data_IF_001876765706
#
_entry.id   IF_001876765706
#
_cell.length_a   1.000
_cell.length_b   1.000
_cell.length_c   1.000
_cell.angle_alpha   90.00
_cell.angle_beta   90.00
_cell.angle_gamma   90.00
#
_symmetry.space_group_name_H-M   'P 1'
#
loop_
_entity.id
_entity.type
_entity.pdbx_description
1 polymer ?
#
# COMPACT_ATOMS: atom_id res chain seq x y z
N UNK A 1 -16.53 24.60 10.47
CA UNK A 1 -15.07 24.68 10.17
C UNK A 1 -14.74 23.61 10.24
N UNK A 2 -13.72 22.54 10.18
CA UNK A 2 -12.90 21.28 10.08
C UNK A 2 -11.42 21.67 10.61
N UNK A 3 -11.70 20.91 12.12
CA UNK A 3 -11.02 21.61 12.90
C UNK A 3 -9.33 20.72 12.11
N UNK A 4 -8.24 21.67 12.60
CA UNK A 4 -7.37 21.20 12.35
C UNK A 4 -6.53 19.55 12.53
N UNK A 5 -6.12 18.72 11.86
CA UNK A 5 -5.92 17.32 12.53
C UNK A 5 -4.72 17.93 13.33
N UNK A 6 -4.57 16.79 14.83
CA UNK A 6 -3.83 17.02 16.07
C UNK A 6 -2.69 16.25 15.77
N UNK A 7 -1.84 16.48 15.91
CA UNK A 7 -0.34 15.68 15.40
C UNK A 7 -0.18 14.26 16.04
N UNK A 8 0.12 13.46 15.31
CA UNK A 8 0.16 12.03 15.51
C UNK A 8 1.80 11.68 15.61
N UNK A 9 2.43 11.14 17.02
CA UNK A 9 3.63 10.91 16.95
C UNK A 9 3.99 9.48 16.06
N UNK A 10 5.29 9.65 15.33
CA UNK A 10 5.66 8.85 14.31
C UNK A 10 7.08 8.65 14.55
N UNK A 11 7.67 7.67 14.51
CA UNK A 11 9.31 7.49 14.60
C UNK A 11 9.84 6.69 13.60
N UNK A 12 11.15 6.83 13.48
CA UNK A 12 11.70 6.19 12.19
C UNK A 12 11.49 4.79 11.85
N UNK A 13 11.55 3.73 12.90
CA UNK A 13 10.96 2.85 13.09
C UNK A 13 9.42 2.36 12.94
N UNK A 14 8.41 3.23 13.39
CA UNK A 14 7.64 3.23 13.34
C UNK A 14 7.24 3.09 11.37
N UNK A 15 7.68 4.45 10.66
CA UNK A 15 7.71 4.18 9.27
C UNK A 15 8.49 2.80 8.50
N UNK A 16 9.68 2.31 9.26
CA UNK A 16 9.87 1.23 8.92
C UNK A 16 8.72 -0.17 9.00
N UNK A 17 7.90 0.20 10.05
CA UNK A 17 7.72 -1.20 10.28
C UNK A 17 6.23 -1.10 9.15
N UNK A 18 5.61 0.06 8.94
CA UNK A 18 4.35 0.15 8.02
C UNK A 18 5.03 0.06 6.53
N UNK A 19 6.23 0.35 6.23
CA UNK A 19 6.69 -0.09 4.79
C UNK A 19 7.28 -1.21 5.08
N UNK A 20 7.64 -2.01 5.61
CA UNK A 20 7.78 -3.54 5.68
C UNK A 20 6.60 -4.50 5.43
N UNK A 21 5.70 -3.94 6.29
CA UNK A 21 4.06 -4.53 6.33
C UNK A 21 3.73 -4.02 4.19
N UNK A 22 3.97 -2.48 3.96
CA UNK A 22 3.08 -2.73 2.76
C UNK A 22 3.47 -3.20 1.66
N UNK A 23 5.40 -3.79 2.00
CA UNK A 23 5.85 -4.28 0.96
C UNK A 23 5.53 -5.72 1.15
N UNK A 24 5.29 -6.80 2.29
CA UNK A 24 5.04 -7.64 2.42
C UNK A 24 3.49 -8.05 1.57
N UNK A 25 2.97 -7.17 1.55
CA UNK A 25 1.35 -7.12 1.11
C UNK A 25 1.58 -7.39 -0.57
N UNK A 26 2.60 -6.48 -1.00
CA UNK A 26 2.97 -6.49 -2.62
C UNK A 26 3.36 -7.65 -3.16
N UNK A 27 4.39 -8.62 -2.16
CA UNK A 27 4.73 -9.61 -1.90
C UNK A 27 3.80 -11.27 -2.45
N UNK A 28 3.12 -10.49 -1.75
CA UNK A 28 1.94 -11.73 -0.80
C UNK A 28 0.99 -11.57 -1.92
N UNK A 29 0.52 -10.39 -2.60
CA UNK A 29 -0.31 -10.27 -3.85
C UNK A 29 0.09 -10.50 -5.48
N UNK A 30 1.62 -10.67 -5.36
CA UNK A 30 2.50 -10.90 -6.38
C UNK A 30 2.37 -9.69 -7.29
N UNK A 31 2.47 -8.69 -6.69
CA UNK A 31 2.64 -7.43 -7.32
C UNK A 31 3.13 -7.67 -8.66
N UNK A 32 4.52 -7.83 -8.38
CA UNK A 32 5.41 -7.35 -9.29
C UNK A 32 5.08 -8.66 -10.58
N UNK A 33 4.78 -10.16 -10.10
CA UNK A 33 4.48 -10.72 -11.19
C UNK A 33 3.24 -10.49 -12.31
N UNK A 34 2.47 -10.08 -11.54
CA UNK A 34 0.93 -9.34 -11.80
C UNK A 34 1.99 -8.42 -13.23
N UNK A 35 2.18 -7.07 -12.74
CA UNK A 35 2.63 -6.11 -13.97
C UNK A 35 3.86 -6.72 -15.00
N UNK A 36 4.98 -7.58 -14.10
CA UNK A 36 5.63 -7.90 -15.09
C UNK A 36 5.34 -8.96 -16.40
N UNK A 37 4.07 -9.61 -16.34
CA UNK A 37 3.47 -10.66 -17.32
C UNK A 37 3.07 -9.58 -18.52
N UNK A 38 2.56 -8.31 -18.06
CA UNK A 38 2.19 -7.11 -19.45
C UNK A 38 3.48 -6.46 -19.51
N UNK A 39 4.37 -6.23 -18.82
CA UNK A 39 5.13 -5.19 -18.88
C UNK A 39 6.62 -5.69 -18.57
N UNK A 40 7.29 -6.44 -18.73
CA UNK A 40 8.33 -7.46 -18.88
C UNK A 40 9.76 -6.59 -18.72
N UNK A 41 10.25 -5.58 -19.24
CA UNK A 41 10.80 -4.41 -19.46
C UNK A 41 10.69 -3.72 -18.67
N UNK A 42 9.56 -3.11 -18.42
CA UNK A 42 9.30 -1.69 -17.57
C UNK A 42 9.82 -2.24 -15.82
N UNK A 43 11.05 -1.67 -15.25
CA UNK A 43 11.67 -1.57 -14.05
C UNK A 43 10.67 -1.17 -12.90
N UNK A 44 9.81 0.37 -13.48
CA UNK A 44 9.77 1.31 -12.39
C UNK A 44 8.87 0.68 -11.37
N UNK A 45 7.94 -0.41 -11.20
CA UNK A 45 7.20 -0.88 -10.52
C UNK A 45 7.97 -1.79 -9.46
N UNK A 46 8.69 -2.49 -9.87
CA UNK A 46 10.31 -3.09 -9.39
C UNK A 46 11.08 -2.13 -8.36
N UNK A 47 11.66 -1.27 -9.45
CA UNK A 47 12.13 -0.10 -8.09
C UNK A 47 11.83 1.03 -7.39
N UNK A 48 10.34 0.57 -7.16
CA UNK A 48 9.99 1.56 -6.01
C UNK A 48 9.46 0.38 -4.71
N UNK A 49 9.69 -0.88 -4.99
CA UNK A 49 9.08 -1.91 -3.88
C UNK A 49 10.49 -2.01 -3.40
N UNK A 50 11.61 -2.27 -4.67
CA UNK A 50 12.96 -2.60 -4.13
C UNK A 50 13.61 -1.18 -3.02
N UNK A 51 13.23 -0.17 -3.46
CA UNK A 51 13.66 1.02 -2.65
C UNK A 51 13.36 1.22 -1.38
N UNK A 52 11.41 0.54 -1.15
CA UNK A 52 10.78 0.92 0.39
C UNK A 52 11.39 -0.38 0.80
N UNK A 53 12.07 -1.52 0.51
CA UNK A 53 12.63 -2.48 1.16
C UNK A 53 14.18 -2.09 1.56
N UNK A 54 14.62 -0.97 0.61
CA UNK A 54 16.04 -0.87 1.35
C UNK A 54 15.84 0.21 2.74
N UNK A 55 14.93 1.55 2.39
CA UNK A 55 14.63 1.80 3.91
C UNK A 55 14.00 0.97 5.08
N UNK A 56 12.91 -0.30 4.66
CA UNK A 56 12.68 -0.73 5.71
C UNK A 56 13.69 -1.39 6.64
N UNK A 57 15.07 -1.90 5.74
CA UNK A 57 15.77 -2.68 6.53
C UNK A 57 16.89 -1.77 7.10
N UNK A 58 17.03 -0.75 6.79
CA UNK A 58 18.26 0.50 7.67
C UNK A 58 18.21 1.61 6.72
N UNK A 59 18.06 1.44 5.51
CA UNK A 59 18.34 2.78 4.50
C UNK A 59 17.89 3.97 5.13
N UNK A 60 18.18 4.92 4.25
CA UNK A 60 18.00 6.54 4.35
C UNK A 60 16.56 6.69 3.65
N UNK A 61 15.51 7.97 4.38
CA UNK A 61 14.29 7.72 3.51
C UNK A 61 14.93 9.24 2.49
N UNK A 62 14.76 8.77 1.83
CA UNK A 62 15.57 9.45 0.74
C UNK A 62 14.78 10.28 -0.64
N UNK A 63 14.96 11.46 -1.68
CA UNK A 63 14.25 11.31 -2.56
C UNK A 63 14.04 10.17 -3.87
N UNK A 64 15.14 9.26 -4.06
CA UNK A 64 14.45 7.94 -4.55
C UNK A 64 13.59 7.27 -4.40
N UNK A 65 12.66 6.96 -2.94
CA UNK A 65 11.79 6.85 -2.95
C UNK A 65 10.64 7.87 -3.26
N UNK A 66 10.54 8.71 -3.22
CA UNK A 66 9.40 9.69 -3.66
C UNK A 66 10.02 9.68 -5.52
N UNK A 67 10.96 9.49 -6.54
CA UNK A 67 11.09 9.51 -7.53
C UNK A 67 10.70 7.57 -7.87
N UNK A 68 11.07 7.03 -7.28
CA UNK A 68 10.22 5.96 -7.90
C UNK A 68 8.66 5.72 -7.76
N UNK A 69 7.98 6.16 -5.97
CA UNK A 69 6.91 6.05 -6.07
C UNK A 69 5.89 6.75 -7.70
N UNK A 70 6.78 8.17 -8.34
CA UNK A 70 6.09 8.44 -9.26
C UNK A 70 6.32 7.84 -10.27
N UNK A 71 7.54 7.27 -10.25
CA UNK A 71 7.50 6.62 -11.69
C UNK A 71 6.97 4.95 -12.01
N UNK A 72 6.55 4.80 -10.62
CA UNK A 72 5.60 3.16 -10.57
C UNK A 72 3.84 3.80 -11.21
N UNK A 73 3.95 4.98 -10.14
CA UNK A 73 2.00 6.05 -10.82
C UNK A 73 2.64 6.22 -12.41
N UNK A 74 3.59 6.51 -12.90
CA UNK A 74 3.15 6.41 -14.28
C UNK A 74 3.12 5.34 -15.19
N UNK A 75 3.91 4.82 -14.63
CA UNK A 75 4.01 3.06 -15.49
C UNK A 75 2.31 2.86 -15.31
N UNK A 76 2.09 2.76 -14.05
CA UNK A 76 0.18 2.38 -13.83
C UNK A 76 -1.09 3.07 -14.95
N UNK A 77 -0.02 4.41 -15.10
CA UNK A 77 -1.09 4.79 -16.10
C UNK A 77 -0.86 4.18 -17.85
N UNK A 78 0.43 3.42 -17.96
CA UNK A 78 0.50 3.14 -19.41
C UNK A 78 0.09 1.46 -19.32
N UNK A 79 -0.68 1.15 -18.55
CA UNK A 79 -0.61 -0.78 -18.83
C UNK A 79 -2.39 -0.56 -19.79
N UNK A 80 -2.07 -1.53 -20.37
CA UNK A 80 -3.61 -1.89 -21.16
C UNK A 80 -4.84 -2.35 -20.22
N UNK A 81 -4.14 -2.94 -19.48
CA UNK A 81 -4.97 -4.23 -18.49
C UNK A 81 -5.26 -3.34 -16.90
N UNK A 82 -6.67 -3.27 -16.50
CA UNK A 82 -6.29 -2.49 -15.25
C UNK A 82 -5.94 -3.32 -14.20
N UNK A 83 -5.53 -4.99 -13.86
CA UNK A 83 -4.90 -5.23 -13.33
C UNK A 83 -3.40 -4.84 -12.79
N UNK A 84 -2.75 -4.87 -14.01
CA UNK A 84 -1.33 -4.25 -14.36
C UNK A 84 -1.27 -3.06 -14.04
N UNK A 85 -2.22 -2.46 -14.11
CA UNK A 85 -2.60 -0.84 -13.22
C UNK A 85 -2.72 -0.73 -11.74
N UNK A 86 -3.42 -1.70 -11.44
CA UNK A 86 -3.52 -1.52 -10.04
C UNK A 86 -2.27 -2.07 -9.32
N UNK A 87 -1.70 -3.22 -9.82
CA UNK A 87 -0.15 -3.56 -9.41
C UNK A 87 0.97 -2.57 -9.22
N UNK A 88 1.12 -1.66 -10.47
CA UNK A 88 1.86 -0.56 -10.32
C UNK A 88 1.19 0.76 -9.12
N UNK A 89 -0.26 0.81 -9.33
CA UNK A 89 -0.37 1.56 -8.04
C UNK A 89 -0.15 1.15 -6.26
N UNK A 90 0.00 -0.44 -6.17
CA UNK A 90 0.73 -1.41 -5.29
C UNK A 90 1.80 -0.95 -4.76
N UNK A 91 2.72 -1.16 -5.82
CA UNK A 91 3.73 -0.84 -6.01
C UNK A 91 4.36 0.75 -5.47
N UNK A 92 3.85 1.37 -6.08
CA UNK A 92 3.68 2.82 -5.71
C UNK A 92 3.25 3.37 -4.27
N UNK A 93 2.18 2.83 -3.58
CA UNK A 93 1.90 3.00 -2.42
C UNK A 93 2.79 2.07 -1.43
N UNK A 94 3.23 1.29 -1.74
CA UNK A 94 4.94 0.47 -1.02
C UNK A 94 5.70 1.40 -0.58
N UNK A 95 6.44 2.07 -1.72
CA UNK A 95 7.42 3.42 -1.51
C UNK A 95 6.45 4.80 -1.17
N UNK A 96 5.26 5.02 -0.82
CA UNK A 96 4.42 5.71 -0.41
C UNK A 96 4.12 5.50 0.94
N UNK A 97 4.45 4.41 1.91
CA UNK A 97 4.60 3.95 2.88
C UNK A 97 5.06 4.92 4.07
N UNK A 98 6.69 4.78 3.19
CA UNK A 98 7.61 6.02 3.78
C UNK A 98 6.88 7.13 4.13
N UNK A 99 6.27 7.92 3.57
CA UNK A 99 5.45 9.01 3.72
C UNK A 99 4.44 8.99 4.44
N UNK A 100 4.04 8.27 5.28
CA UNK A 100 2.96 8.25 6.48
C UNK A 100 3.01 9.64 6.99
N UNK A 101 2.11 10.47 7.22
CA UNK A 101 2.28 12.48 7.87
C UNK A 101 1.46 11.80 9.44
N UNK A 102 2.37 12.46 10.11
CA UNK A 102 2.11 12.94 11.17
C UNK A 102 1.29 13.83 11.87
N UNK A 103 -0.12 13.65 11.02
CA UNK A 103 -1.54 14.08 10.82
C UNK A 103 -2.61 12.93 11.43
N UNK A 104 -3.22 13.47 12.12
CA UNK A 104 -4.77 12.34 12.75
C UNK A 104 -5.88 12.83 11.53
N UNK A 105 -5.62 12.52 10.22
CA UNK A 105 -6.29 12.57 9.36
C UNK A 105 -6.89 11.09 8.98
N UNK A 106 -7.89 10.83 8.62
CA UNK A 106 -8.64 9.66 7.69
C UNK A 106 -7.81 9.56 6.40
N UNK A 107 -7.20 10.55 5.82
CA UNK A 107 -6.65 9.91 4.53
C UNK A 107 -5.52 9.52 4.62
N UNK A 108 -4.41 9.56 5.79
CA UNK A 108 -3.12 8.65 6.25
C UNK A 108 -3.30 7.28 6.12
N UNK A 109 -4.58 6.99 6.35
CA UNK A 109 -4.61 5.25 6.57
C UNK A 109 -4.13 4.51 5.15
N UNK A 110 -4.47 5.66 3.87
CA UNK A 110 -4.23 4.80 2.93
C UNK A 110 -2.28 4.64 2.27
N UNK A 111 -2.04 5.67 3.18
CA UNK A 111 -0.73 5.69 3.10
C UNK A 111 0.00 4.02 4.16
N UNK A 112 -0.99 3.72 5.11
CA UNK A 112 -0.79 2.45 5.63
C UNK A 112 -1.08 1.29 5.16
N UNK A 113 -2.60 0.95 4.14
CA UNK A 113 -3.22 0.24 3.90
C UNK A 113 -3.19 -0.11 2.79
N UNK A 114 -2.91 1.16 1.87
CA UNK A 114 -3.23 1.28 0.33
C UNK A 114 -2.08 0.41 -0.28
N UNK A 115 -1.17 -0.18 0.06
CA UNK A 115 -0.43 -1.08 -1.29
C UNK A 115 -1.38 -2.58 -0.79
N UNK A 116 -1.55 -3.21 0.48
CA UNK A 116 -2.26 -4.05 0.54
C UNK A 116 -4.33 -3.85 -0.12
N UNK A 117 -4.58 -2.73 0.04
CA UNK A 117 -5.68 -3.06 -1.16
C UNK A 117 -5.45 -3.19 -2.50
N UNK A 118 -4.41 -2.20 -3.20
CA UNK A 118 -4.36 -2.21 -4.56
C UNK A 118 -3.78 -3.70 -4.97
N UNK A 119 -3.20 -4.10 -4.01
CA UNK A 119 -2.72 -5.93 -4.29
C UNK A 119 -3.64 -6.76 -4.53
N UNK A 120 -4.72 -6.56 -3.45
CA UNK A 120 -6.02 -7.44 -3.47
C UNK A 120 -6.82 -6.95 -4.71
N UNK A 121 -7.17 -5.92 -5.13
CA UNK A 121 -7.75 -5.29 -6.46
C UNK A 121 -7.43 -6.16 -6.98
N UNK A 122 -5.64 -5.94 -7.74
CA UNK A 122 -4.89 -6.58 -8.85
C UNK A 122 -5.33 -7.81 -8.93
N UNK A 123 -5.40 -8.61 -7.29
CA UNK A 123 -5.65 -10.14 -8.16
C UNK A 123 -7.30 -10.52 -7.98
N UNK A 124 -8.34 -9.33 -7.23
CA UNK A 124 -9.12 -9.66 -7.81
C UNK A 124 -9.56 -9.99 -9.79
N UNK A 125 -9.16 -8.95 -9.94
CA UNK A 125 -8.88 -8.81 -11.76
C UNK A 125 -8.20 -9.62 -12.87
N UNK A 126 -7.11 -10.07 -11.91
CA UNK A 126 -6.26 -11.18 -12.45
C UNK A 126 -7.45 -12.20 -12.60
N UNK A 127 -8.46 -12.52 -11.30
CA UNK A 127 -8.99 -13.70 -11.42
C UNK A 127 -11.13 -13.54 -12.05
N UNK A 128 -10.21 -12.58 -12.75
CA UNK A 128 -11.96 -12.07 -13.76
C UNK A 128 -12.61 -10.91 -12.67
N UNK A 129 -12.42 -10.34 -12.19
CA UNK A 129 -13.29 -9.44 -11.23
C UNK A 129 -13.82 -10.61 -9.94
N UNK A 130 -13.34 -11.42 -9.68
CA UNK A 130 -13.93 -11.76 -8.36
C UNK A 130 -13.56 -11.31 -6.92
N UNK A 131 -14.42 -10.72 -6.17
CA UNK A 131 -14.52 -10.20 -5.41
C UNK A 131 -14.09 -11.05 -4.28
N UNK A 132 -14.34 -12.46 -3.89
CA UNK A 132 -13.93 -13.00 -3.01
C UNK A 132 -12.43 -13.84 -2.92
N UNK A 133 -11.86 -13.57 -3.83
CA UNK A 133 -10.48 -13.76 -3.93
C UNK A 133 -9.67 -12.47 -3.03
N UNK A 134 -10.34 -11.27 -3.68
CA UNK A 134 -9.83 -9.97 -2.60
C UNK A 134 -10.26 -9.79 -1.42
N UNK A 135 -11.43 -10.42 -0.74
CA UNK A 135 -11.55 -10.55 0.53
C UNK A 135 -10.43 -11.78 1.44
N UNK A 136 -10.41 -12.68 0.46
CA UNK A 136 -9.72 -13.61 1.32
C UNK A 136 -7.85 -13.17 0.90
N UNK A 137 -7.76 -12.54 0.22
CA UNK A 137 -6.57 -11.69 -0.12
C UNK A 137 -6.30 -11.13 0.94
N UNK A 138 -6.72 -9.86 1.22
CA UNK A 138 -6.88 -9.10 2.40
C UNK A 138 -7.04 -9.80 4.30
N UNK A 139 -7.98 -10.79 4.12
CA UNK A 139 -7.60 -11.51 5.26
C UNK A 139 -6.03 -12.25 5.60
N UNK A 140 -5.36 -12.93 4.52
CA UNK A 140 -4.01 -13.23 4.60
C UNK A 140 -3.42 -11.97 4.96
N UNK A 141 -3.58 -10.91 3.99
CA UNK A 141 -2.34 -9.86 4.54
C UNK A 141 -2.73 -9.20 5.63
N UNK A 142 -4.15 -9.24 6.44
CA UNK A 142 -4.16 -9.18 7.56
C UNK A 142 -2.83 -9.72 8.91
N UNK A 143 -2.33 -11.13 8.47
CA UNK A 143 -1.60 -11.67 9.52
C UNK A 143 0.04 -11.24 8.94
N UNK A 144 0.00 -10.49 7.95
CA UNK A 144 1.84 -9.88 7.84
C UNK A 144 1.76 -8.86 8.66
N UNK A 145 0.55 -8.18 9.77
CA UNK A 145 0.64 -6.71 10.56
C UNK A 145 1.40 -7.24 11.55
N UNK A 146 2.43 -6.72 12.06
CA UNK A 146 2.98 -7.05 13.45
C UNK A 146 2.27 -6.21 14.53
N UNK A 147 2.48 -6.01 15.67
CA UNK A 147 1.59 -5.22 16.92
C UNK A 147 2.12 -3.85 16.87
N UNK A 148 3.10 -3.71 16.10
CA UNK A 148 4.05 -2.47 15.92
C UNK A 148 2.93 -1.72 14.51
N UNK A 149 3.06 -2.20 13.81
CA UNK A 149 1.64 -1.87 12.46
C UNK A 149 0.05 -1.45 13.23
N UNK A 150 -0.47 -2.43 13.99
CA UNK A 150 -1.47 -2.37 14.10
C UNK A 150 -1.67 -0.80 15.81
N UNK A 151 -0.11 -1.12 16.32
CA UNK A 151 -0.27 0.31 16.89
C UNK A 151 -0.39 1.62 16.21
N UNK A 152 0.43 1.86 15.24
CA UNK A 152 0.90 2.57 14.26
C UNK A 152 -0.73 3.19 13.48
N UNK A 153 -1.42 2.30 13.10
CA UNK A 153 -2.82 2.29 12.46
C UNK A 153 -4.00 3.04 13.66
N UNK A 154 -3.58 2.13 14.69
CA UNK A 154 -4.36 2.88 15.70
C UNK A 154 -4.41 4.08 16.62
N UNK A 155 -3.56 5.04 15.70
CA UNK A 155 -2.97 6.35 16.07
C UNK A 155 -3.96 7.34 15.04
N UNK A 156 -4.18 6.89 14.07
CA UNK A 156 -5.04 7.53 13.44
C UNK A 156 -6.53 7.26 13.13
N UNK A 157 -7.31 8.08 12.62
CA UNK A 157 -9.12 7.18 12.57
C UNK A 157 -9.15 6.33 11.58
N UNK A 158 -10.45 5.79 12.04
CA UNK A 158 -10.71 4.62 11.37
C UNK A 158 -10.54 5.10 9.36
N UNK A 159 -10.63 4.36 8.93
CA UNK A 159 -10.48 4.46 7.37
C UNK A 159 -11.52 4.78 6.37
N UNK A 160 -11.61 5.83 6.23
CA UNK A 160 -12.66 7.10 5.75
C UNK A 160 -13.80 5.85 4.29
N UNK A 161 -14.98 6.10 4.27
CA UNK A 161 -16.21 5.97 3.24
C UNK A 161 -15.29 6.34 1.88
N UNK A 162 -15.24 6.00 1.23
CA UNK A 162 -15.00 5.79 -0.19
C UNK A 162 -15.65 4.74 -1.40
N UNK A 163 -16.16 5.57 -2.59
CA UNK A 163 -16.75 4.53 -3.22
C UNK A 163 -16.17 3.55 -4.25
N UNK A 164 -14.78 3.66 -4.81
CA UNK A 164 -14.08 2.92 -5.50
C UNK A 164 -14.30 1.66 -4.58
N UNK A 165 -13.39 0.49 -5.01
CA UNK A 165 -13.51 -1.15 -4.72
C UNK A 165 -12.05 -0.88 -3.81
N UNK A 166 -11.00 -0.40 -4.51
CA UNK A 166 -9.79 -0.03 -3.19
C UNK A 166 -10.13 0.91 -2.19
N UNK A 167 -11.24 1.63 -2.00
CA UNK A 167 -11.69 1.91 -0.77
C UNK A 167 -12.44 0.92 0.19
N UNK A 168 -13.01 -0.02 -0.56
CA UNK A 168 -13.78 -0.79 0.20
C UNK A 168 -12.34 -1.46 1.02
N UNK A 169 -11.87 -2.20 0.14
CA UNK A 169 -10.87 -3.17 0.09
C UNK A 169 -9.93 -2.72 1.45
N UNK A 170 -9.40 -1.03 1.49
CA UNK A 170 -8.60 -0.62 2.76
C UNK A 170 -9.65 -0.71 4.00
N UNK A 171 -10.93 -0.50 3.92
CA UNK A 171 -11.57 -0.64 4.98
C UNK A 171 -11.99 -2.05 5.53
N UNK A 172 -12.01 -2.77 4.25
CA UNK A 172 -11.77 -4.37 5.09
C UNK A 172 -10.58 -4.29 5.92
N UNK A 173 -9.12 -4.33 5.53
CA UNK A 173 -8.30 -4.42 6.37
C UNK A 173 -7.98 -3.27 7.16
N UNK A 174 -8.83 -2.49 7.17
CA UNK A 174 -8.87 -1.80 8.53
C UNK A 174 -9.70 -1.94 9.33
N UNK A 175 -10.54 -2.70 9.24
CA UNK A 175 -11.25 -3.39 9.85
C UNK A 175 -10.96 -4.66 11.11
N UNK A 176 -10.11 -5.23 9.74
CA UNK A 176 -9.68 -6.57 10.41
C UNK A 176 -8.01 -6.45 10.97
N UNK A 177 -7.74 -5.49 11.30
CA UNK A 177 -6.61 -4.79 11.91
C UNK A 177 -7.20 -4.36 13.12
N UNK A 178 -8.16 -3.45 13.13
CA UNK A 178 -8.35 -2.98 14.68
C UNK A 178 -9.25 -3.62 15.65
N UNK A 179 -9.52 -5.09 15.15
CA UNK A 179 -10.11 -6.32 16.21
C UNK A 179 -9.23 -6.06 17.49
#
# INVERSE_FOLDING_TARGET
MIAKPSKVSLTVRDLRAVTTFAAGCAELGRVLEIFEAERPDDSRPRDAVDAAWEFARGGERGKALRDTAWAALKAARATATEAAGEAARAAMSVAGATYLHPLANATQVKHILGAGAYAARAVELTAGDDRNVGVEQIERMALLATPTVVDVLKRFPAAPSGRSRVSELIRLLDASLRR
#
